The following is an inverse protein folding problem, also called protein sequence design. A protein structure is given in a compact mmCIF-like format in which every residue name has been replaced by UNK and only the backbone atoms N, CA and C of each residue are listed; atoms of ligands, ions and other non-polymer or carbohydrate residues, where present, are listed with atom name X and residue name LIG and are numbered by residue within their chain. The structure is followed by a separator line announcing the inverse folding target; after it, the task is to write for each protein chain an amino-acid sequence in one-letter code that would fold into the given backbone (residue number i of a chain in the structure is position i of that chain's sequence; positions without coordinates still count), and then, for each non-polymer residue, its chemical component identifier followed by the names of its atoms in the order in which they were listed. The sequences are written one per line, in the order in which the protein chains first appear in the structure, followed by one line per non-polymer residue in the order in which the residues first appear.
data_IF_576404748438
#
_entry.id   IF_576404748438
#
_cell.length_a   1.000
_cell.length_b   1.000
_cell.length_c   1.000
_cell.angle_alpha   90.00
_cell.angle_beta   90.00
_cell.angle_gamma   90.00
#
_symmetry.space_group_name_H-M   'P 1'
#
loop_
_entity.id
_entity.type
_entity.pdbx_description
1 polymer ?
#
# COMPACT_ATOMS: atom_id res chain seq x y z
N UNK A 1 30.09 -4.88 -4.00
CA UNK A 1 28.71 -4.41 -3.86
C UNK A 1 27.70 -4.85 -3.93
N UNK A 2 26.68 -4.90 -2.67
CA UNK A 2 26.07 -5.61 -2.86
C UNK A 2 24.81 -4.81 -4.11
N UNK A 3 24.15 -5.78 -4.76
CA UNK A 3 23.16 -4.70 -5.77
C UNK A 3 21.41 -5.04 -5.26
N UNK A 4 20.63 -4.52 -5.01
CA UNK A 4 19.40 -5.14 -4.78
C UNK A 4 18.60 -5.07 -5.89
N UNK A 5 17.65 -6.03 -6.21
CA UNK A 5 16.31 -5.71 -7.47
C UNK A 5 15.15 -5.42 -6.04
N UNK A 6 14.72 -4.88 -6.66
CA UNK A 6 13.33 -4.42 -5.58
C UNK A 6 12.12 -4.02 -6.82
N UNK A 7 11.50 -4.82 -6.03
CA UNK A 7 9.72 -4.34 -6.92
C UNK A 7 8.95 -3.91 -5.62
N UNK A 8 8.36 -2.63 -6.07
CA UNK A 8 7.27 -1.75 -5.19
C UNK A 8 6.19 -1.87 -5.76
N UNK A 9 5.33 -2.25 -5.11
CA UNK A 9 3.67 -2.47 -5.62
C UNK A 9 2.64 -1.30 -5.40
N UNK A 10 2.31 -0.66 -6.08
CA UNK A 10 1.47 0.52 -6.14
C UNK A 10 0.02 0.29 -6.65
N UNK A 11 -0.72 1.03 -5.62
CA UNK A 11 -2.00 0.38 -5.64
C UNK A 11 -2.77 2.28 -6.52
N UNK A 12 -3.29 2.36 -7.08
CA UNK A 12 -4.61 3.39 -7.77
C UNK A 12 -5.79 3.56 -6.74
N UNK A 13 -5.90 4.37 -6.05
CA UNK A 13 -7.15 4.61 -5.16
C UNK A 13 -7.64 5.87 -5.32
N UNK A 14 -8.68 5.88 -5.07
CA UNK A 14 -10.02 7.18 -5.34
C UNK A 14 -9.29 8.18 -4.13
N UNK A 15 -9.03 9.27 -4.70
CA UNK A 15 -8.25 10.35 -3.85
C UNK A 15 -9.47 10.37 -2.23
N UNK A 16 -8.34 9.58 -1.48
CA UNK A 16 -9.28 9.77 -0.05
C UNK A 16 -9.66 11.28 0.72
N UNK A 17 -9.20 12.39 -0.03
CA UNK A 17 -10.01 13.54 0.13
C UNK A 17 -10.78 13.93 -0.47
N UNK A 18 -11.53 13.42 -1.38
CA UNK A 18 -12.56 13.42 -2.17
C UNK A 18 -13.30 11.71 -2.41
N UNK A 19 -13.94 11.06 -1.44
CA UNK A 19 -14.17 9.31 -1.38
C UNK A 19 -15.55 9.68 -2.24
N UNK A 20 -15.35 8.26 -3.09
CA UNK A 20 -16.81 8.10 -3.83
C UNK A 20 -17.89 8.25 -2.67
N UNK A 21 -19.54 8.63 -3.17
CA UNK A 21 -20.17 8.68 -2.89
C UNK A 21 -20.83 7.57 -3.09
N UNK A 22 -22.21 6.67 -2.58
CA UNK A 22 -23.21 5.60 -2.57
C UNK A 22 -24.07 6.39 -3.65
N UNK A 23 -24.43 5.39 -5.17
CA UNK A 23 -25.33 5.41 -5.80
C UNK A 23 -26.40 5.22 -4.95
N UNK A 24 -28.30 5.28 -5.58
CA UNK A 24 -29.46 4.66 -5.24
C UNK A 24 -29.50 3.25 -4.76
N UNK A 25 -28.81 2.26 -5.90
CA UNK A 25 -28.48 0.90 -6.14
C UNK A 25 -27.40 0.41 -5.27
N UNK A 26 -26.87 1.12 -4.19
CA UNK A 26 -25.62 0.72 -3.43
C UNK A 26 -24.23 0.58 -4.03
N UNK A 27 -24.06 1.26 -5.32
CA UNK A 27 -23.08 0.70 -5.75
C UNK A 27 -22.37 1.77 -5.49
N UNK A 28 -20.72 1.77 -5.63
CA UNK A 28 -20.15 3.14 -5.56
C UNK A 28 -20.01 4.33 -6.95
N UNK A 29 -20.20 5.30 -6.52
CA UNK A 29 -20.40 6.62 -7.80
C UNK A 29 -18.59 6.98 -7.90
N UNK A 30 -17.84 6.14 -8.97
CA UNK A 30 -16.80 6.50 -9.44
C UNK A 30 -16.78 7.59 -10.45
N UNK A 31 -17.77 8.76 -10.90
CA UNK A 31 -17.68 9.35 -12.05
C UNK A 31 -17.22 10.45 -11.38
N UNK A 32 -16.57 11.50 -12.00
CA UNK A 32 -15.49 12.32 -11.52
C UNK A 32 -14.48 11.95 -10.01
N UNK A 33 -14.49 10.62 -10.01
CA UNK A 33 -13.47 10.57 -8.34
C UNK A 33 -12.02 11.01 -9.22
N UNK A 34 -11.62 11.79 -8.48
CA UNK A 34 -10.21 11.56 -8.99
C UNK A 34 -9.14 10.50 -8.15
N UNK A 35 -8.40 9.65 -9.25
CA UNK A 35 -7.90 8.86 -8.68
C UNK A 35 -6.09 9.14 -8.54
N UNK A 36 -5.64 8.93 -7.45
CA UNK A 36 -4.04 8.95 -6.99
C UNK A 36 -3.59 7.35 -6.81
N UNK A 37 -2.43 7.84 -6.73
CA UNK A 37 -1.50 6.69 -6.25
C UNK A 37 -2.14 6.76 -4.26
N UNK A 38 -1.83 5.65 -4.09
CA UNK A 38 -1.95 5.14 -2.64
C UNK A 38 -1.24 5.58 -1.52
N UNK A 39 -1.46 6.98 -0.93
CA UNK A 39 -0.97 7.38 -0.04
C UNK A 39 0.22 6.42 0.92
N UNK A 40 -0.14 5.53 1.04
CA UNK A 40 0.53 4.53 1.93
C UNK A 40 1.75 3.73 1.48
N UNK A 41 1.36 3.56 -0.31
CA UNK A 41 2.40 2.89 -0.87
C UNK A 41 4.01 3.77 -1.05
N UNK A 42 3.59 5.12 -0.73
CA UNK A 42 4.72 6.06 -0.91
C UNK A 42 5.67 5.48 0.18
N UNK A 43 5.18 5.52 1.32
CA UNK A 43 6.12 4.71 2.62
C UNK A 43 7.26 3.77 1.86
N UNK A 44 6.57 2.38 1.09
CA UNK A 44 7.15 1.71 0.29
C UNK A 44 8.12 1.71 -0.66
N UNK A 45 7.58 3.10 -1.40
CA UNK A 45 8.68 3.35 -2.25
C UNK A 45 9.70 4.28 -1.45
N UNK A 46 9.64 5.03 -0.44
CA UNK A 46 10.61 5.89 -0.01
C UNK A 46 11.58 4.75 0.50
N UNK A 47 11.59 3.22 1.36
CA UNK A 47 12.25 2.51 2.18
C UNK A 47 13.22 1.87 0.96
N UNK A 48 12.41 2.29 -0.31
CA UNK A 48 13.28 1.36 -1.44
C UNK A 48 14.23 1.91 -1.72
N UNK A 49 14.07 3.10 -1.82
CA UNK A 49 14.72 4.09 -2.53
C UNK A 49 15.86 4.58 -1.41
N UNK A 50 15.59 4.41 0.01
CA UNK A 50 16.92 4.18 0.92
C UNK A 50 17.80 3.47 0.87
N UNK A 51 17.10 2.05 0.57
CA UNK A 51 17.74 1.05 0.22
C UNK A 51 18.53 0.84 -0.75
N UNK A 52 18.21 1.69 -2.11
CA UNK A 52 18.84 1.70 -3.21
C UNK A 52 20.16 2.35 -2.73
N UNK A 53 20.05 3.92 -2.18
CA UNK A 53 20.61 5.08 -2.21
C UNK A 53 22.30 4.33 -1.28
N UNK A 54 21.60 3.22 0.02
CA UNK A 54 22.56 2.31 0.84
C UNK A 54 23.22 0.94 0.16
N UNK A 55 22.57 0.25 -0.53
CA UNK A 55 23.26 -0.73 -1.29
C UNK A 55 23.05 -0.81 -2.73
N UNK A 56 22.96 0.01 -3.15
CA UNK A 56 22.51 0.29 -5.07
C UNK A 56 21.78 -0.86 -5.29
N UNK A 57 21.55 -0.78 -6.82
CA UNK A 57 20.19 -2.06 -7.19
C UNK A 57 19.36 -1.01 -8.34
N UNK A 58 18.34 -1.97 -7.96
CA UNK A 58 17.26 -0.86 -9.10
C UNK A 58 15.96 -1.33 -8.49
N UNK A 59 15.09 -0.25 -8.88
CA UNK A 59 13.76 -0.17 -8.22
C UNK A 59 13.14 -0.46 -9.20
N UNK A 60 11.60 -1.07 -9.73
CA UNK A 60 10.57 -1.26 -10.56
C UNK A 60 9.20 -0.83 -9.41
N UNK A 61 8.45 -0.56 -10.30
CA UNK A 61 7.29 -0.14 -9.61
C UNK A 61 6.54 -1.31 -10.59
N UNK A 62 5.10 -1.39 -9.72
CA UNK A 62 4.26 -2.39 -10.43
C UNK A 62 3.12 -1.95 -10.40
N UNK A 63 1.96 -2.14 -11.19
CA UNK A 63 0.73 -1.65 -10.58
C UNK A 63 -0.57 -2.67 -11.33
N UNK A 64 -1.11 -3.17 -10.57
CA UNK A 64 -2.39 -3.74 -11.44
C UNK A 64 -3.95 -2.95 -11.30
N UNK A 65 -4.24 -2.58 -12.52
CA UNK A 65 -5.91 -2.13 -12.30
C UNK A 65 -6.28 -2.19 -13.74
N UNK A 66 -7.48 -1.35 -14.14
CA UNK A 66 -8.06 -1.27 -15.26
C UNK A 66 -8.69 0.23 -15.82
N UNK A 67 -7.59 1.14 -15.13
CA UNK A 67 -8.11 2.66 -15.66
C UNK A 67 -7.00 3.05 -16.93
N UNK A 68 -6.86 3.84 -17.61
CA UNK A 68 -5.95 4.31 -18.82
C UNK A 68 -5.18 5.44 -18.09
N UNK A 69 -5.37 6.57 -17.12
CA UNK A 69 -4.74 7.16 -16.54
C UNK A 69 -4.01 6.61 -16.03
N UNK A 70 -2.48 6.40 -16.57
CA UNK A 70 -1.31 5.83 -15.97
C UNK A 70 -0.26 6.85 -15.76
N UNK A 71 -0.27 8.57 -15.99
CA UNK A 71 0.14 9.59 -15.81
C UNK A 71 0.27 9.73 -14.01
N UNK A 72 -0.70 8.89 -13.54
CA UNK A 72 -0.49 9.32 -11.68
C UNK A 72 0.83 8.42 -11.43
N UNK A 73 1.09 7.10 -12.36
CA UNK A 73 2.20 6.43 -11.82
C UNK A 73 3.34 7.53 -12.16
N UNK A 74 3.62 8.23 -12.95
CA UNK A 74 4.84 9.06 -13.53
C UNK A 74 5.12 9.76 -11.62
N UNK A 75 4.72 9.91 -10.77
CA UNK A 75 4.68 10.58 -9.65
C UNK A 75 6.23 9.85 -8.66
N UNK A 76 5.74 8.44 -8.97
CA UNK A 76 6.12 7.35 -8.38
C UNK A 76 7.76 7.33 -9.38
N UNK A 77 7.45 7.02 -10.54
CA UNK A 77 9.05 7.49 -11.36
C UNK A 77 9.46 8.78 -10.77
N UNK A 78 9.27 10.18 -10.57
CA UNK A 78 10.25 11.35 -10.17
C UNK A 78 10.49 11.16 -8.49
N UNK A 79 9.92 10.09 -7.94
CA UNK A 79 10.52 10.06 -6.72
C UNK A 79 11.88 9.66 -6.78
N UNK A 80 12.36 8.61 -7.45
CA UNK A 80 13.13 8.17 -7.59
C UNK A 80 13.40 6.53 -7.96
N UNK A 81 12.27 5.95 -8.79
CA UNK A 81 11.94 5.02 -9.37
C UNK A 81 12.28 4.58 -10.58
N UNK A 82 13.27 3.75 -10.63
CA UNK A 82 14.00 3.45 -11.92
C UNK A 82 13.27 3.06 -13.63
N UNK A 83 11.86 2.33 -13.30
CA UNK A 83 10.76 1.77 -14.05
C UNK A 83 9.45 1.38 -13.71
N UNK A 84 8.73 1.57 -14.25
CA UNK A 84 7.30 0.91 -13.91
C UNK A 84 6.65 0.47 -14.79
N UNK A 85 5.79 -0.88 -14.55
CA UNK A 85 5.22 -1.70 -14.85
C UNK A 85 3.75 -1.22 -14.72
N UNK A 86 2.78 -1.38 -15.63
CA UNK A 86 1.79 -1.21 -15.31
C UNK A 86 0.72 -2.43 -15.73
N UNK A 87 -0.13 -3.38 -15.00
CA UNK A 87 -1.26 -4.92 -15.83
C UNK A 87 -2.20 -4.13 -16.04
N UNK A 88 -3.06 -4.22 -17.32
CA UNK A 88 -4.26 -3.41 -17.06
C UNK A 88 -4.74 -4.58 -17.51
N UNK A 89 -6.13 -4.83 -16.78
CA UNK A 89 -7.31 -6.37 -17.10
C UNK A 89 -8.87 -5.25 -16.96
N UNK A 90 -9.25 -5.48 -18.19
CA UNK A 90 -10.97 -5.01 -17.81
C UNK A 90 -12.24 -5.68 -17.01
N UNK A 91 -11.45 -6.69 -16.37
CA UNK A 91 -12.24 -7.47 -15.23
C UNK A 91 -11.47 -6.86 -14.01
N UNK A 92 -10.76 -6.15 -13.54
CA UNK A 92 -9.91 -5.76 -12.10
C UNK A 92 -10.75 -5.36 -11.26
N UNK A 93 -12.03 -5.10 -11.38
CA UNK A 93 -12.92 -4.29 -10.50
C UNK A 93 -13.37 -5.85 -9.79
N UNK A 94 -13.54 -6.70 -10.64
CA UNK A 94 -14.15 -8.60 -10.57
C UNK A 94 -12.83 -9.54 -9.63
N UNK A 95 -11.94 -9.35 -9.70
CA UNK A 95 -11.12 -9.67 -9.22
C UNK A 95 -10.40 -9.36 -7.15
N UNK A 96 -11.27 -10.58 -6.75
CA UNK A 96 -10.59 -10.13 -4.99
C UNK A 96 -9.37 -9.72 -4.63
N UNK A 97 -9.03 -9.98 -3.59
CA UNK A 97 -7.34 -9.98 -2.90
C UNK A 97 -6.57 -11.01 -3.34
N UNK A 98 -7.10 -12.53 -3.35
CA UNK A 98 -6.11 -13.29 -3.90
C UNK A 98 -6.04 -13.26 -5.05
N UNK A 99 -6.90 -13.10 -5.84
CA UNK A 99 -6.71 -12.78 -7.77
C UNK A 99 -5.39 -11.94 -7.85
N UNK A 100 -5.68 -10.80 -7.30
CA UNK A 100 -5.30 -9.78 -7.75
C UNK A 100 -3.39 -10.14 -6.88
N UNK A 101 -3.31 -10.87 -5.88
CA UNK A 101 -1.78 -11.31 -5.24
C UNK A 101 -1.19 -12.00 -6.19
N UNK A 102 -2.01 -13.07 -6.42
CA UNK A 102 -1.70 -14.11 -7.68
C UNK A 102 -1.05 -13.75 -9.26
N UNK A 103 -2.25 -12.36 -9.72
CA UNK A 103 -1.62 -11.29 -10.88
C UNK A 103 -0.33 -11.10 -10.57
N UNK A 104 -0.30 -10.37 -9.57
CA UNK A 104 0.86 -9.61 -9.58
C UNK A 104 2.17 -10.65 -9.04
N UNK A 105 1.95 -11.67 -8.21
CA UNK A 105 3.28 -12.96 -8.21
C UNK A 105 3.23 -13.35 -9.56
N UNK A 106 2.46 -13.68 -10.48
CA UNK A 106 3.29 -13.90 -11.78
C UNK A 106 3.76 -12.81 -12.77
N UNK A 107 3.34 -12.10 -12.40
CA UNK A 107 4.29 -10.33 -13.31
C UNK A 107 5.79 -10.48 -12.25
N UNK A 108 5.75 -10.09 -11.09
CA UNK A 108 7.30 -10.41 -10.37
C UNK A 108 7.82 -11.78 -11.19
N UNK A 109 7.25 -12.67 -11.16
CA UNK A 109 8.07 -13.75 -11.76
C UNK A 109 8.20 -13.70 -13.19
N UNK A 110 7.79 -13.09 -14.20
CA UNK A 110 8.09 -12.77 -15.17
C UNK A 110 9.25 -11.61 -15.49
N UNK A 111 9.16 -10.75 -13.77
CA UNK A 111 10.21 -9.19 -14.25
C UNK A 111 11.62 -10.23 -13.70
N UNK A 112 11.41 -11.33 -12.70
CA UNK A 112 12.98 -11.73 -12.60
C UNK A 112 13.19 -12.65 -13.92
N UNK A 113 12.41 -13.07 -14.88
CA UNK A 113 13.27 -13.83 -16.06
C UNK A 113 14.13 -12.70 -16.91
N UNK A 114 13.68 -11.32 -16.97
CA UNK A 114 14.80 -10.53 -17.62
C UNK A 114 15.49 -9.67 -16.44
N UNK A 115 15.24 -9.47 -15.28
CA UNK A 115 16.29 -8.92 -14.31
C UNK A 115 16.82 -9.69 -13.39
N UNK A 116 16.79 -11.09 -13.44
CA UNK A 116 17.13 -11.51 -12.32
C UNK A 116 16.12 -11.56 -11.27
N UNK A 117 17.26 -12.63 -10.43
CA UNK A 117 16.56 -12.65 -8.76
C UNK A 117 15.91 -11.35 -8.30
N UNK A 118 14.96 -11.39 -7.97
CA UNK A 118 14.13 -10.27 -6.73
C UNK A 118 14.45 -10.38 -6.08
N UNK A 119 15.12 -9.33 -5.11
CA UNK A 119 15.52 -9.50 -3.55
C UNK A 119 14.25 -8.99 -2.56
N UNK A 120 13.52 -8.28 -3.00
CA UNK A 120 12.66 -7.88 -1.85
C UNK A 120 11.89 -7.23 -3.17
N UNK A 121 10.19 -7.45 -2.16
CA UNK A 121 8.95 -6.99 -2.68
C UNK A 121 8.21 -6.19 -1.71
N UNK A 122 7.93 -4.69 -1.96
CA UNK A 122 7.98 -4.09 -1.45
C UNK A 122 6.34 -3.61 -1.57
N UNK A 123 5.41 -3.36 -0.41
CA UNK A 123 3.87 -3.02 -0.66
C UNK A 123 3.57 -1.53 0.77
N UNK A 124 3.01 -1.12 0.59
CA UNK A 124 2.24 -0.16 1.41
C UNK A 124 1.55 -1.39 2.48
N UNK A 125 1.31 -1.17 4.04
CA UNK A 125 0.54 -1.83 5.02
C UNK A 125 -0.41 -2.26 4.37
N UNK A 126 -1.56 -1.18 3.90
CA UNK A 126 -3.03 -1.19 3.08
C UNK A 126 -3.09 -0.26 2.16
N UNK A 127 -3.92 -0.24 1.76
CA UNK A 127 -4.42 -0.08 0.34
C UNK A 127 -6.09 1.53 1.42
N UNK A 128 -5.82 2.54 1.09
CA UNK A 128 -6.88 3.67 1.42
C UNK A 128 -8.47 3.16 1.21
N UNK A 129 -8.34 2.66 0.67
CA UNK A 129 -9.90 2.39 -0.05
C UNK A 129 -10.46 1.03 0.38
N UNK A 130 -9.97 -0.12 0.94
CA UNK A 130 -10.39 -0.82 1.28
C UNK A 130 -9.72 -1.70 2.20
N UNK A 131 -8.83 -1.18 2.79
CA UNK A 131 -7.91 -1.39 4.01
C UNK A 131 -7.50 -3.34 4.72
N UNK A 132 -7.53 -3.69 3.32
CA UNK A 132 -7.70 -5.13 3.62
C UNK A 132 -6.49 -6.07 4.60
N UNK A 133 -4.77 -5.16 4.31
CA UNK A 133 -3.86 -5.23 4.97
C UNK A 133 -3.20 -6.68 4.75
N UNK A 134 -3.56 -7.22 3.35
CA UNK A 134 -3.56 -9.24 3.42
C UNK A 134 -2.46 -8.95 2.41
N UNK A 135 -2.03 -8.41 1.64
CA UNK A 135 -1.54 -8.43 0.01
C UNK A 135 -0.29 -9.28 0.59
N UNK A 136 0.83 -8.62 0.68
CA UNK A 136 2.29 -9.09 1.46
C UNK A 136 2.50 -10.36 1.92
N UNK A 137 1.16 -10.64 2.78
CA UNK A 137 1.48 -12.32 2.93
C UNK A 137 0.67 -13.45 1.70
N UNK A 138 -0.46 -13.12 0.79
CA UNK A 138 -0.66 -13.56 -0.18
C UNK A 138 0.61 -13.86 -1.05
N UNK A 139 1.11 -12.48 -1.62
CA UNK A 139 2.39 -12.61 -2.17
C UNK A 139 3.08 -13.46 -1.92
N UNK A 140 4.00 -13.74 -0.75
CA UNK A 140 4.80 -14.24 -0.09
C UNK A 140 4.25 -15.79 -0.28
N UNK A 141 3.49 -15.98 0.08
CA UNK A 141 2.57 -17.58 -0.35
C UNK A 141 2.65 -17.90 -1.84
N UNK A 142 2.46 -17.12 -2.79
CA UNK A 142 2.51 -17.12 -4.03
C UNK A 142 3.42 -17.45 -4.20
N UNK A 143 5.15 -16.87 -3.73
CA UNK A 143 6.41 -16.97 -4.57
C UNK A 143 7.09 -17.91 -3.21
N UNK A 144 6.33 -18.33 -2.11
CA UNK A 144 7.23 -19.41 -1.74
C UNK A 144 8.63 -18.86 -0.99
N UNK A 145 8.15 -17.45 -0.74
CA UNK A 145 9.00 -16.69 0.34
C UNK A 145 8.21 -16.46 1.33
N UNK A 146 9.47 -15.68 2.48
CA UNK A 146 8.69 -15.33 3.40
C UNK A 146 8.80 -14.07 3.58
N UNK A 147 7.15 -13.78 4.37
CA UNK A 147 6.81 -12.25 4.26
C UNK A 147 6.59 -11.54 6.12
N UNK A 148 6.47 -10.36 5.82
CA UNK A 148 6.61 -9.70 7.28
C UNK A 148 5.67 -8.30 7.20
N UNK A 149 4.45 -8.35 7.51
CA UNK A 149 4.03 -7.56 7.50
C UNK A 149 4.25 -6.14 8.84
N UNK A 150 3.37 -4.95 8.23
CA UNK A 150 3.64 -3.94 9.37
C UNK A 150 5.06 -3.59 10.05
N UNK A 151 5.65 -3.32 8.82
CA UNK A 151 7.68 -3.06 9.10
C UNK A 151 7.47 -1.51 9.27
N UNK A 152 7.50 -1.29 10.11
CA UNK A 152 8.06 0.42 10.45
C UNK A 152 9.47 0.85 9.87
N UNK A 153 10.49 0.03 10.28
CA UNK A 153 11.89 0.14 9.63
C UNK A 153 12.49 -1.11 9.25
N UNK A 154 13.18 -0.76 8.01
CA UNK A 154 14.47 -1.28 7.68
C UNK A 154 15.45 -1.34 8.39
N UNK A 155 15.86 -1.99 9.43
CA UNK A 155 18.13 -1.70 9.78
C UNK A 155 18.48 -2.26 9.15
N UNK A 156 18.90 -3.26 8.79
CA UNK A 156 19.88 -4.10 8.31
C UNK A 156 19.73 -4.69 7.37
N UNK A 157 20.76 -5.19 5.88
CA UNK A 157 20.71 -6.03 4.93
C UNK A 157 22.29 -6.69 4.93
N UNK A 158 22.61 -7.85 4.98
CA UNK A 158 23.65 -8.50 5.71
C UNK A 158 23.50 -10.25 5.12
N UNK A 159 24.91 -10.46 4.62
CA UNK A 159 24.81 -12.09 4.57
C UNK A 159 23.23 -12.70 3.83
N UNK A 160 22.22 -11.76 2.90
CA UNK A 160 21.37 -12.57 2.43
C UNK A 160 20.46 -13.08 3.42
N UNK A 161 20.82 -12.12 4.62
CA UNK A 161 18.91 -11.76 5.46
C UNK A 161 19.18 -10.34 5.47
N UNK A 162 17.90 -9.93 6.05
CA UNK A 162 17.29 -8.62 6.16
C UNK A 162 16.76 -8.73 7.80
N UNK A 163 17.27 -7.43 8.84
CA UNK A 163 16.58 -7.35 10.31
C UNK A 163 15.95 -6.41 10.05
N UNK A 164 14.44 -6.35 10.60
CA UNK A 164 13.07 -5.39 10.44
C UNK A 164 12.72 -5.12 11.48
N UNK A 165 11.97 -3.95 12.03
CA UNK A 165 11.28 -3.30 12.84
C UNK A 165 10.27 -3.27 12.41
N UNK A 166 9.33 -4.52 13.13
CA UNK A 166 7.84 -4.41 13.35
C UNK A 166 7.12 -4.00 13.87
N UNK A 167 5.90 -3.17 13.98
CA UNK A 167 4.94 -3.11 14.83
C UNK A 167 4.19 -3.74 15.11
N UNK A 168 4.09 -4.20 16.44
CA UNK A 168 2.85 -4.80 16.91
C UNK A 168 2.18 -4.26 18.09
N UNK A 169 0.62 -4.74 18.57
CA UNK A 169 -0.04 -3.96 19.63
C UNK A 169 1.03 -3.17 20.45
N UNK A 170 1.67 -3.62 21.20
CA UNK A 170 1.90 -3.26 22.60
C UNK A 170 3.48 -2.67 22.53
N UNK A 171 3.84 -2.10 21.04
CA UNK A 171 5.37 -1.76 20.59
C UNK A 171 5.72 -2.35 19.65
N UNK A 172 7.37 -2.35 19.73
CA UNK A 172 8.32 -3.04 18.20
C UNK A 172 8.32 -4.10 18.84
N UNK A 173 8.70 -5.34 17.28
CA UNK A 173 9.43 -6.55 17.34
C UNK A 173 10.71 -6.25 16.33
N UNK A 174 11.61 -6.76 16.71
CA UNK A 174 12.95 -7.03 15.49
C UNK A 174 12.65 -8.45 15.45
N UNK A 175 12.67 -8.43 13.83
CA UNK A 175 12.54 -9.77 13.25
C UNK A 175 13.55 -9.75 12.20
N UNK A 176 14.40 -11.06 11.69
CA UNK A 176 15.04 -11.59 10.85
C UNK A 176 14.68 -12.25 10.07
N UNK A 177 14.65 -12.50 8.69
CA UNK A 177 14.10 -13.19 7.46
C UNK A 177 15.32 -13.49 6.75
N UNK A 178 15.33 -14.37 6.01
CA UNK A 178 15.89 -14.53 4.84
C UNK A 178 15.78 -13.88 3.52
N UNK A 179 16.43 -13.55 2.42
CA UNK A 179 15.81 -12.81 1.39
C UNK A 179 15.68 -14.64 0.33
N UNK A 180 15.21 -13.89 -0.96
CA UNK A 180 14.36 -12.74 -0.49
C UNK A 180 12.79 -13.16 0.12
N UNK A 181 12.37 -11.43 0.28
CA UNK A 181 11.09 -12.04 1.00
C UNK A 181 10.09 -10.58 0.89
N UNK A 182 9.28 -10.25 1.34
CA UNK A 182 8.23 -9.61 0.86
C UNK A 182 7.51 -8.95 2.09
N UNK A 183 7.51 -7.52 2.29
CA UNK A 183 7.48 -6.67 3.09
C UNK A 183 6.33 -6.05 2.91
N UNK A 184 5.55 -6.00 3.74
CA UNK A 184 4.43 -4.28 4.30
C UNK A 184 4.95 -3.33 5.08
N UNK A 185 5.37 -2.11 4.26
CA UNK A 185 5.76 -0.99 4.90
C UNK A 185 5.03 -0.34 5.62
N UNK A 186 4.84 0.32 6.95
CA UNK A 186 3.93 1.04 7.86
C UNK A 186 4.32 2.51 7.21
N UNK A 187 2.99 3.91 7.55
CA UNK A 187 3.50 5.07 7.41
C UNK A 187 4.29 5.33 8.32
N UNK A 188 4.70 4.76 9.39
CA UNK A 188 5.32 5.31 10.24
C UNK A 188 7.07 6.12 10.57
N UNK A 189 7.63 4.42 10.06
CA UNK A 189 9.00 4.27 9.78
C UNK A 189 10.20 5.64 8.86
N UNK A 190 9.18 5.70 7.85
CA UNK A 190 9.97 6.77 6.86
C UNK A 190 8.55 7.53 6.37
N UNK A 191 9.48 8.64 6.04
CA UNK A 191 8.98 10.04 5.00
C UNK A 191 8.94 10.05 3.66
N UNK A 192 7.97 10.12 2.89
CA UNK A 192 8.05 10.14 1.52
C UNK A 192 8.55 11.20 0.98
N UNK A 193 9.93 10.89 0.28
CA UNK A 193 10.24 12.50 -0.40
C UNK A 193 9.35 12.95 -1.37
N UNK A 194 9.65 14.17 -1.54
CA UNK A 194 8.63 15.18 -2.55
C UNK A 194 9.36 15.26 -3.89
N UNK A 195 9.26 14.68 -4.85
CA UNK A 195 10.14 15.19 -6.36
C UNK A 195 10.26 16.92 -6.28
N UNK A 196 11.22 16.81 -7.09
CA UNK A 196 12.10 18.25 -7.49
C UNK A 196 11.02 18.34 -8.50
N UNK A 197 10.65 19.61 -8.92
CA UNK A 197 10.30 20.13 -10.45
C UNK A 197 10.82 19.44 -11.90
N UNK A 198 12.43 19.30 -11.49
CA UNK A 198 13.06 18.81 -12.55
C UNK A 198 12.83 17.37 -12.96
N UNK A 199 12.74 16.25 -12.00
CA UNK A 199 12.39 15.08 -11.87
C UNK A 199 10.82 15.20 -12.09
N UNK A 200 10.13 15.55 -11.89
CA UNK A 200 8.74 15.78 -12.33
C UNK A 200 8.75 16.21 -14.23
N UNK A 201 9.47 16.45 -14.47
CA UNK A 201 9.70 17.23 -16.02
C UNK A 201 10.60 15.61 -16.52
N UNK A 202 11.27 15.06 -16.21
CA UNK A 202 12.27 14.20 -16.37
C UNK A 202 11.42 12.57 -16.33
N UNK A 203 10.43 12.32 -15.77
CA UNK A 203 9.33 11.31 -15.79
C UNK A 203 7.96 11.57 -16.42
N UNK A 204 7.72 12.45 -16.78
CA UNK A 204 6.39 12.84 -18.13
C UNK A 204 7.19 11.92 -18.87
N UNK A 205 8.16 12.10 -19.83
CA UNK A 205 9.33 11.37 -20.84
C UNK A 205 9.44 9.50 -20.75
N UNK A 206 9.17 9.55 -19.26
CA UNK A 206 9.66 8.58 -18.68
C UNK A 206 8.20 7.25 -19.70
N UNK A 207 8.64 5.72 -20.72
CA UNK A 207 7.88 5.43 -20.85
C UNK A 207 7.53 4.08 -19.35
N UNK A 208 6.25 4.31 -19.79
CA UNK A 208 5.35 2.74 -18.92
C UNK A 208 4.93 1.35 -19.09
N UNK A 209 5.24 0.88 -20.02
CA UNK A 209 4.93 -0.80 -20.55
C UNK A 209 3.83 -0.73 -19.92
N UNK A 210 2.40 -0.87 -20.50
CA UNK A 210 1.61 -2.22 -19.95
C UNK A 210 1.41 -3.28 -20.62
N UNK A 211 0.89 -4.17 -19.50
CA UNK A 211 1.12 -5.65 -19.87
C UNK A 211 -0.46 -5.55 -19.74
N UNK A 212 -0.72 -6.64 -20.11
CA UNK A 212 -2.07 -7.60 -19.89
C UNK A 212 -2.17 -8.46 -19.38
N UNK A 213 -2.96 -9.28 -18.72
CA UNK A 213 -2.86 -10.49 -17.29
C UNK A 213 -3.02 -11.60 -18.48
N UNK A 214 -3.47 -11.87 -19.65
CA UNK A 214 -3.30 -12.41 -20.81
C UNK A 214 -1.49 -12.69 -21.40
N UNK A 215 -0.90 -11.77 -20.99
CA UNK A 215 0.94 -11.82 -21.36
C UNK A 215 1.13 -12.83 -19.89
N UNK A 216 0.13 -13.22 -18.78
CA UNK A 216 1.39 -13.48 -17.80
C UNK A 216 1.14 -14.96 -17.35
N UNK A 217 0.90 -15.60 -18.24
CA UNK A 217 0.10 -17.40 -18.62
C UNK A 217 -0.55 -17.48 -16.93
N UNK A 218 -1.24 -17.25 -16.93
CA UNK A 218 -2.25 -17.28 -15.62
C UNK A 218 -2.98 -18.53 -15.50
N UNK A 219 -3.01 -19.52 -14.53
CA UNK A 219 -4.41 -20.39 -14.44
C UNK A 219 -5.52 -19.94 -14.00
N UNK A 220 -6.42 -19.34 -14.63
CA UNK A 220 -7.63 -19.00 -13.51
C UNK A 220 -8.17 -19.46 -12.77
N UNK A 221 -8.21 -18.82 -11.22
CA UNK A 221 -8.97 -19.51 -10.39
C UNK A 221 -10.41 -18.40 -10.22
N UNK A 222 -11.52 -19.10 -10.14
CA UNK A 222 -12.31 -18.17 -9.47
C UNK A 222 -12.37 -17.18 -8.29
N UNK A 223 -13.14 -16.04 -8.64
CA UNK A 223 -13.03 -15.58 -7.23
C UNK A 223 -13.74 -16.17 -6.32
N UNK A 224 -13.36 -16.23 -4.59
CA UNK A 224 -13.56 -16.69 -3.74
C UNK A 224 -14.13 -15.73 -2.58
N UNK A 225 -14.56 -13.92 -3.08
CA UNK A 225 -14.97 -13.45 -2.46
C UNK A 225 -16.05 -12.36 -3.48
N UNK A 226 -16.93 -12.33 -3.01
CA UNK A 226 -17.67 -11.23 -3.88
C UNK A 226 -18.33 -10.07 -3.30
N UNK A 227 -18.29 -9.09 -3.42
CA UNK A 227 -18.78 -7.72 -2.90
C UNK A 227 -20.03 -8.03 -3.11
N UNK A 228 -21.09 -7.74 -1.82
CA UNK A 228 -22.71 -7.90 -2.15
C UNK A 228 -23.52 -6.95 -2.05
N UNK A 229 -22.94 -5.53 -1.20
CA UNK A 229 -23.31 -4.28 -1.55
C UNK A 229 -21.84 -3.51 -0.49
N UNK A 230 -22.17 -1.75 -0.76
CA UNK A 230 -21.93 -1.11 0.21
C UNK A 230 -22.73 -0.27 1.17
N UNK A 231 -22.30 -0.23 2.08
CA UNK A 231 -23.62 0.53 3.20
C UNK A 231 -22.69 1.72 3.97
N UNK A 232 -22.98 3.30 3.57
CA UNK A 232 -22.66 4.17 4.43
C UNK A 232 -22.65 3.95 5.23
N UNK A 233 -21.55 3.94 6.73
CA UNK A 233 -22.28 4.12 7.84
C UNK A 233 -22.30 5.93 8.06
N UNK A 234 -23.47 5.93 8.93
CA UNK A 234 -23.58 7.35 9.53
C UNK A 234 -22.99 7.78 11.05
N UNK A 235 -21.62 8.07 11.46
CA UNK A 235 -21.41 8.34 12.34
C UNK A 235 -22.02 9.91 13.13
N UNK A 236 -22.92 9.35 14.02
CA UNK A 236 -23.63 10.85 14.67
C UNK A 236 -22.68 11.15 15.92
N UNK A 237 -21.75 11.88 15.28
CA UNK A 237 -21.05 12.34 16.61
C UNK A 237 -21.60 13.77 17.43
N UNK A 238 -21.47 13.56 19.09
CA UNK A 238 -22.74 14.16 19.61
C UNK A 238 -22.11 15.56 19.53
N UNK A 239 -20.82 15.88 19.82
CA UNK A 239 -20.37 17.24 19.49
C UNK A 239 -20.41 18.08 20.54
N UNK A 240 -20.50 17.07 22.01
CA UNK A 240 -20.43 18.11 23.01
C UNK A 240 -19.13 19.05 23.22
N UNK A 241 -19.58 19.98 23.24
CA UNK A 241 -18.13 20.78 23.66
C UNK A 241 -18.31 21.72 25.52
N UNK A 242 -17.27 21.36 26.39
CA UNK A 242 -17.36 21.56 27.45
C UNK A 242 -16.62 22.86 27.47
N UNK A 243 -16.93 23.76 28.31
CA UNK A 243 -16.57 25.66 28.37
C UNK A 243 -16.89 25.69 29.74
N UNK A 244 -15.70 26.03 31.04
CA UNK A 244 -15.04 26.23 31.69
C UNK A 244 -14.15 26.88 32.19
N UNK A 245 -14.30 28.11 32.87
CA UNK A 245 -13.03 28.62 33.37
C UNK A 245 -11.95 28.06 34.11
N UNK A 246 -12.28 27.11 35.19
CA UNK A 246 -11.83 26.34 35.63
C UNK A 246 -11.80 24.71 35.27
N UNK A 247 -10.52 24.18 34.47
CA UNK A 247 -9.89 23.43 33.39
C UNK A 247 -10.39 22.20 34.45
N UNK A 248 -10.25 22.15 36.03
CA UNK A 248 -10.90 20.57 36.61
C UNK A 248 -11.85 20.53 36.97
N UNK A 249 -13.35 21.72 36.60
CA UNK A 249 -14.67 21.37 36.59
C UNK A 249 -15.05 20.83 35.06
N UNK A 250 -14.05 21.39 34.01
CA UNK A 250 -14.40 20.87 32.95
C UNK A 250 -14.31 19.41 32.69
N UNK A 251 -13.13 18.90 32.74
CA UNK A 251 -12.71 17.77 33.02
C UNK A 251 -13.59 16.86 33.72
N UNK A 252 -14.34 16.72 34.80
CA UNK A 252 -15.05 16.49 35.93
C UNK A 252 -16.42 15.91 35.31
N UNK A 253 -16.95 17.33 34.54
CA UNK A 253 -17.99 17.24 33.52
C UNK A 253 -17.63 16.20 32.54
N UNK A 254 -16.62 16.33 31.61
CA UNK A 254 -16.21 15.31 30.76
C UNK A 254 -16.42 13.91 31.04
N UNK A 255 -15.92 13.53 32.21
CA UNK A 255 -15.63 12.28 33.00
C UNK A 255 -17.32 11.42 33.44
N UNK A 256 -18.25 12.38 34.05
CA UNK A 256 -19.73 12.42 34.00
C UNK A 256 -20.65 12.21 32.84
N UNK A 257 -20.64 12.94 31.90
CA UNK A 257 -21.06 12.37 30.79
C UNK A 257 -20.78 11.47 29.93
N UNK A 258 -18.95 11.23 29.97
CA UNK A 258 -18.93 9.42 29.46
C UNK A 258 -19.49 8.53 30.45
N UNK A 259 -19.98 8.35 31.44
CA UNK A 259 -20.22 7.34 32.17
C UNK A 259 -21.44 7.65 31.67
N UNK A 260 -22.25 8.71 31.82
CA UNK A 260 -24.15 8.74 31.72
C UNK A 260 -24.05 8.21 29.91
N UNK A 261 -23.61 8.12 29.29
CA UNK A 261 -23.40 7.54 27.53
C UNK A 261 -22.61 6.12 28.02
N UNK A 262 -22.48 5.39 28.77
CA UNK A 262 -21.59 3.74 29.24
C UNK A 262 -20.52 3.96 28.75
N UNK A 263 -19.72 4.60 28.71
CA UNK A 263 -18.13 4.86 28.28
C UNK A 263 -17.60 4.10 29.70
N UNK A 264 -17.06 3.06 29.69
CA UNK A 264 -16.59 2.45 30.54
C UNK A 264 -14.66 2.74 30.79
N UNK A 265 -13.77 3.64 31.46
CA UNK A 265 -12.84 3.97 31.07
C UNK A 265 -11.59 3.36 32.14
N UNK A 266 -11.92 2.31 32.81
CA UNK A 266 -11.30 1.17 33.28
C UNK A 266 -11.79 0.02 32.65
N UNK A 267 -10.45 -0.81 32.11
CA UNK A 267 -10.22 -1.80 32.04
C UNK A 267 -9.35 -2.24 33.17
#
# INVERSE_FOLDING_TARGET
MMSLNIIVLIKSVPDPKSPPTLKVDGSLDLKNVKIVVNPIDKYAVEAALQLKERYGGKIIGLSLGDHDNIDIFREIIAMGVDSFIYIKDPDYQRFDTLQKSYVLSRAIKKIEKDLGRVDLVLCGVESSDTNMGVLASQIGEWLKIPSISYVDKILEIKNGSIIVKKIIEDGFMTLRSRMPVVLSIADTGYEPRIPSLRDTIMARRREIPIWKTTDLSLEFRETVLKTVRFKQIESKRLGKIFRDEDVDKMIDRFFEELKRDGVSLLR
#
